data_IF_275378276076
#
_entry.id   IF_275378276076
#
_cell.length_a   1.000
_cell.length_b   1.000
_cell.length_c   1.000
_cell.angle_alpha   90.00
_cell.angle_beta   90.00
_cell.angle_gamma   90.00
#
_symmetry.space_group_name_H-M   'P 1'
#
loop_
_entity.id
_entity.type
_entity.pdbx_description
1 polymer ?
#
# COMPACT_ATOMS: atom_id res chain seq x y z
N UNK A 1 29.94 13.23 27.60
CA UNK A 1 29.20 13.56 26.77
C UNK A 1 28.24 12.78 26.32
N UNK A 2 27.14 12.01 26.98
CA UNK A 2 26.30 11.40 25.62
C UNK A 2 25.56 11.70 24.83
N UNK A 3 25.80 10.75 23.74
CA UNK A 3 25.27 11.28 22.25
C UNK A 3 23.65 11.65 22.68
N UNK A 4 23.22 12.72 21.88
CA UNK A 4 21.68 13.01 21.42
C UNK A 4 21.26 12.12 20.41
N UNK A 5 20.90 10.82 21.37
CA UNK A 5 20.29 9.65 19.96
C UNK A 5 19.01 10.78 19.38
N UNK A 6 19.00 11.65 18.23
CA UNK A 6 18.00 11.77 17.66
C UNK A 6 17.07 10.54 17.43
N UNK A 7 16.10 9.75 18.25
CA UNK A 7 15.24 8.95 17.74
C UNK A 7 13.93 9.37 17.03
N UNK A 8 13.69 8.53 16.01
CA UNK A 8 12.70 9.28 15.15
C UNK A 8 11.67 8.40 15.32
N UNK A 9 10.39 8.74 15.59
CA UNK A 9 8.97 8.33 15.29
C UNK A 9 8.37 8.97 14.21
N UNK A 10 7.96 7.96 12.97
CA UNK A 10 7.24 8.51 11.75
C UNK A 10 7.78 9.24 11.50
N UNK A 11 9.33 9.60 11.42
CA UNK A 11 10.15 10.70 10.94
C UNK A 11 10.18 11.93 11.41
N UNK A 12 9.23 12.13 12.54
CA UNK A 12 9.57 13.18 14.00
C UNK A 12 10.65 12.76 14.97
N UNK A 13 11.11 13.81 15.71
CA UNK A 13 11.77 13.94 16.46
C UNK A 13 11.10 13.69 17.72
N UNK A 14 11.93 12.47 18.61
CA UNK A 14 10.99 12.02 20.00
C UNK A 14 12.04 12.96 20.52
N UNK A 15 11.82 13.61 21.47
CA UNK A 15 12.27 14.57 22.16
C UNK A 15 12.99 13.81 23.58
N UNK A 16 14.02 14.18 24.21
CA UNK A 16 14.48 13.76 25.37
C UNK A 16 13.69 13.80 26.73
N UNK A 17 12.49 14.91 26.54
CA UNK A 17 11.42 14.78 27.68
C UNK A 17 10.54 13.34 27.14
N UNK A 18 10.10 13.87 25.90
CA UNK A 18 9.29 12.58 25.44
C UNK A 18 9.74 11.10 25.57
N UNK A 19 11.12 10.65 25.50
CA UNK A 19 11.69 9.44 25.98
C UNK A 19 11.66 9.14 27.62
N UNK A 20 11.97 10.20 28.14
CA UNK A 20 11.85 10.39 29.60
C UNK A 20 9.93 9.51 29.99
N UNK A 21 9.21 10.18 29.57
CA UNK A 21 7.91 10.05 29.76
C UNK A 21 7.38 8.74 29.23
N UNK A 22 7.80 7.83 28.21
CA UNK A 22 8.18 7.01 27.71
C UNK A 22 8.39 5.74 28.47
N UNK A 23 9.76 6.20 29.43
CA UNK A 23 10.04 5.05 30.23
C UNK A 23 9.76 5.19 31.87
N UNK A 24 8.81 6.35 31.97
CA UNK A 24 7.79 6.26 32.89
C UNK A 24 6.64 5.68 32.77
N UNK A 25 6.17 5.86 31.64
CA UNK A 25 4.68 4.65 31.21
C UNK A 25 5.37 3.72 31.40
N UNK A 26 6.51 3.26 30.73
CA UNK A 26 6.82 1.89 31.01
C UNK A 26 7.24 1.13 32.53
N UNK A 27 7.67 1.82 33.42
CA UNK A 27 8.05 1.85 34.67
C UNK A 27 6.84 1.75 35.18
N UNK A 28 5.96 2.80 35.27
CA UNK A 28 4.35 2.72 35.99
C UNK A 28 3.59 1.67 35.67
N UNK A 29 3.49 0.67 34.43
CA UNK A 29 2.49 -0.23 33.67
C UNK A 29 3.53 -1.25 33.34
N UNK A 30 3.89 -1.84 33.76
CA UNK A 30 4.54 -2.87 33.77
C UNK A 30 4.38 -4.40 33.60
N UNK A 31 2.72 -4.85 33.73
CA UNK A 31 1.65 -5.40 33.78
C UNK A 31 0.82 -5.65 32.12
N UNK A 32 1.57 -3.99 31.30
CA UNK A 32 0.46 -4.41 30.05
C UNK A 32 1.58 -4.91 29.27
N UNK A 33 0.41 -5.07 28.10
CA UNK A 33 1.14 -5.83 26.85
C UNK A 33 2.10 -4.91 26.15
N UNK A 34 3.25 -5.04 25.38
CA UNK A 34 3.37 -3.93 24.49
C UNK A 34 2.94 -3.63 23.31
N UNK A 35 1.56 -3.86 23.15
CA UNK A 35 0.88 -3.37 22.37
C UNK A 35 -0.23 -2.50 23.35
N UNK A 36 -0.28 -2.49 23.98
CA UNK A 36 -1.55 -1.52 24.98
C UNK A 36 -0.46 -0.54 25.48
N UNK A 37 1.17 -0.78 26.12
CA UNK A 37 1.76 0.38 26.23
C UNK A 37 2.16 1.16 24.98
N UNK A 38 1.99 0.41 23.58
CA UNK A 38 2.05 1.55 22.61
C UNK A 38 0.88 2.11 22.23
N UNK A 39 -0.45 1.68 22.81
CA UNK A 39 -1.92 2.72 22.59
C UNK A 39 -1.25 3.41 23.26
N UNK A 40 -1.21 3.54 25.14
CA UNK A 40 -1.04 4.51 25.94
C UNK A 40 0.32 5.36 25.18
N UNK A 41 1.50 5.32 24.61
CA UNK A 41 2.38 6.08 24.39
C UNK A 41 1.57 7.26 23.36
N UNK A 42 0.87 6.61 22.23
CA UNK A 42 -0.12 7.14 21.21
C UNK A 42 -0.77 7.66 21.83
N UNK A 43 -1.71 7.79 22.94
CA UNK A 43 -2.55 8.41 23.31
C UNK A 43 -2.17 9.72 24.24
N UNK A 44 -1.27 9.50 24.86
CA UNK A 44 -0.32 10.66 25.68
C UNK A 44 0.54 11.38 25.01
N UNK A 45 0.91 11.44 23.31
CA UNK A 45 1.59 12.19 22.42
C UNK A 45 0.91 12.34 21.54
N UNK A 46 -0.41 11.89 21.62
CA UNK A 46 -1.40 12.23 20.25
C UNK A 46 -0.75 11.95 19.07
N UNK A 47 0.23 10.63 19.10
CA UNK A 47 0.35 9.79 17.91
C UNK A 47 -0.58 9.25 17.18
N UNK A 48 -1.54 9.72 16.52
CA UNK A 48 -2.09 9.54 15.80
C UNK A 48 -2.69 9.72 14.41
N UNK A 49 -3.38 9.20 13.38
CA UNK A 49 -2.98 9.56 12.25
C UNK A 49 -4.40 10.32 11.63
N UNK A 50 -4.21 11.13 10.82
CA UNK A 50 -5.10 12.26 10.25
C UNK A 50 -6.50 11.70 10.44
N UNK A 51 -7.25 10.66 10.58
CA UNK A 51 -8.35 10.00 10.53
C UNK A 51 -8.57 10.06 12.29
N UNK A 52 -7.92 10.27 13.35
CA UNK A 52 -7.82 10.37 14.95
C UNK A 52 -7.42 8.65 15.36
N UNK A 53 -6.99 7.73 14.19
CA UNK A 53 -7.38 6.47 14.95
C UNK A 53 -5.17 6.50 15.71
N UNK A 54 -5.23 5.75 16.76
CA UNK A 54 -3.58 6.07 17.12
C UNK A 54 -2.75 5.04 16.30
N UNK A 55 -1.50 5.25 16.11
CA UNK A 55 -0.18 5.13 14.91
C UNK A 55 0.10 3.76 16.46
N UNK A 56 -0.62 2.36 16.73
CA UNK A 56 -0.33 1.57 17.59
C UNK A 56 0.72 0.54 17.05
N UNK A 57 0.67 0.01 15.77
CA UNK A 57 1.40 -0.99 15.24
C UNK A 57 2.67 -0.03 14.94
N UNK A 58 2.82 1.09 14.74
CA UNK A 58 4.63 1.81 14.27
C UNK A 58 4.90 2.23 15.58
N UNK A 59 4.24 2.87 16.84
CA UNK A 59 4.65 2.78 18.14
C UNK A 59 5.50 1.83 18.75
N UNK A 60 4.59 0.48 18.84
CA UNK A 60 5.04 -0.64 19.00
C UNK A 60 6.47 -1.49 18.67
N UNK A 61 6.26 -0.69 17.11
CA UNK A 61 7.51 -1.11 16.32
C UNK A 61 9.00 0.11 16.87
N UNK A 62 8.36 0.84 17.04
CA UNK A 62 9.30 2.25 17.56
C UNK A 62 9.70 1.64 18.83
N UNK A 63 9.07 1.39 19.70
CA UNK A 63 9.21 0.84 21.43
C UNK A 63 10.56 -0.35 21.04
N UNK A 64 9.86 -1.27 20.21
CA UNK A 64 10.87 -2.59 20.09
C UNK A 64 12.29 -2.02 19.80
N UNK A 65 12.47 -1.31 18.67
CA UNK A 65 13.71 -1.06 18.21
C UNK A 65 14.64 -0.10 19.14
N UNK A 66 13.45 0.98 20.39
CA UNK A 66 14.30 1.25 21.51
C UNK A 66 14.76 0.23 22.47
N UNK A 67 14.05 -0.70 22.88
CA UNK A 67 14.29 -1.84 23.69
C UNK A 67 15.61 -2.56 22.83
N UNK A 68 15.60 -2.71 21.69
CA UNK A 68 17.06 -3.48 21.27
C UNK A 68 17.97 -2.35 20.99
N UNK A 69 17.84 -1.53 21.12
CA UNK A 69 19.43 -0.30 21.29
C UNK A 69 19.22 -0.17 22.80
N UNK A 70 18.77 -0.75 23.60
CA UNK A 70 18.84 -0.74 25.05
C UNK A 70 18.61 0.59 25.54
N UNK A 71 17.63 1.46 25.14
CA UNK A 71 17.37 3.13 24.90
C UNK A 71 16.34 2.96 26.18
N UNK A 72 15.29 1.91 25.88
CA UNK A 72 14.53 1.43 27.09
C UNK A 72 14.43 0.06 27.40
N UNK A 73 13.62 -0.41 28.64
CA UNK A 73 13.37 -1.30 28.57
C UNK A 73 11.74 -2.59 29.00
N UNK A 74 11.44 -3.25 27.74
CA UNK A 74 10.01 -3.61 27.36
C UNK A 74 9.59 -4.71 28.32
N UNK A 75 8.58 -4.80 28.63
CA UNK A 75 8.67 -6.08 29.35
C UNK A 75 8.45 -7.37 28.59
N UNK A 76 8.79 -8.18 29.35
CA UNK A 76 9.09 -9.62 28.65
C UNK A 76 8.24 -9.97 27.70
N UNK A 77 8.26 -10.45 26.50
CA UNK A 77 7.38 -11.43 25.44
C UNK A 77 6.74 -11.89 26.16
N UNK A 78 5.17 -12.46 26.37
CA UNK A 78 4.25 -13.59 26.67
C UNK A 78 4.10 -14.47 26.10
N UNK A 79 5.05 -15.26 26.16
CA UNK A 79 5.17 -16.18 24.33
C UNK A 79 3.40 -16.81 24.12
N UNK A 80 2.83 -16.23 22.91
CA UNK A 80 1.72 -16.69 22.32
C UNK A 80 2.19 -17.44 21.29
N UNK A 81 1.14 -18.45 21.47
CA UNK A 81 1.52 -19.48 19.76
C UNK A 81 1.53 -18.90 18.91
N UNK A 82 2.32 -19.05 17.62
CA UNK A 82 2.05 -18.32 16.67
C UNK A 82 1.39 -18.03 15.81
N UNK A 83 0.28 -17.37 15.89
CA UNK A 83 -0.53 -16.81 14.69
C UNK A 83 -0.35 -17.41 13.33
N UNK A 84 -0.64 -18.33 13.00
CA UNK A 84 -0.57 -18.42 11.33
C UNK A 84 -1.02 -17.00 10.47
N UNK A 85 0.34 -16.54 10.24
CA UNK A 85 -0.03 -15.17 9.71
C UNK A 85 -0.79 -14.64 8.55
N UNK A 86 -0.56 -16.07 7.37
CA UNK A 86 -1.56 -15.82 6.00
C UNK A 86 -3.06 -16.21 6.11
N UNK A 87 -4.03 -15.39 5.12
CA UNK A 87 -5.12 -16.02 5.41
C UNK A 87 -5.55 -17.05 4.48
N UNK A 88 -5.86 -18.60 5.12
CA UNK A 88 -6.03 -19.51 4.23
C UNK A 88 -6.89 -19.32 3.37
N UNK A 89 -6.73 -19.08 1.72
CA UNK A 89 -7.41 -18.93 0.96
C UNK A 89 -7.75 -19.98 -0.05
N UNK A 90 -9.40 -20.08 0.94
CA UNK A 90 -9.77 -21.27 0.37
C UNK A 90 -10.37 -21.11 -1.38
N UNK A 91 -10.10 -22.14 -2.35
CA UNK A 91 -10.85 -21.71 -3.62
C UNK A 91 -11.87 -22.50 -3.33
N UNK A 92 -12.90 -21.81 -3.91
CA UNK A 92 -14.12 -22.38 -4.08
C UNK A 92 -14.54 -22.77 -5.66
N UNK A 93 -15.59 -22.79 -5.88
CA UNK A 93 -16.60 -22.87 -7.72
C UNK A 93 -16.89 -21.66 -8.00
N UNK A 94 -17.37 -20.64 -6.66
CA UNK A 94 -17.68 -19.45 -6.69
C UNK A 94 -16.48 -18.34 -7.83
N UNK A 95 -15.28 -19.30 -8.02
CA UNK A 95 -14.45 -18.00 -9.09
C UNK A 95 -13.86 -19.11 -10.08
N UNK A 96 -14.61 -20.09 -10.78
CA UNK A 96 -14.01 -20.74 -11.55
C UNK A 96 -14.34 -19.69 -12.90
N UNK A 97 -13.85 -20.54 -13.80
CA UNK A 97 -13.62 -19.69 -15.05
C UNK A 97 -15.14 -19.58 -15.92
N UNK A 98 -15.46 -19.02 -16.24
CA UNK A 98 -16.93 -18.13 -16.58
C UNK A 98 -16.74 -18.19 -18.64
N UNK A 99 -18.13 -18.23 -18.63
CA UNK A 99 -18.02 -18.59 -20.15
C UNK A 99 -17.31 -16.63 -21.06
N UNK A 100 -16.64 -16.65 -22.05
CA UNK A 100 -15.81 -16.05 -22.80
C UNK A 100 -16.75 -14.31 -23.18
N UNK A 101 -16.41 -13.35 -22.66
CA UNK A 101 -17.18 -11.84 -22.81
C UNK A 101 -16.30 -11.37 -23.65
N UNK A 102 -16.51 -11.65 -25.08
CA UNK A 102 -15.51 -10.58 -26.20
C UNK A 102 -17.01 -9.75 -27.22
N UNK A 103 -17.51 -8.55 -26.11
CA UNK A 103 -18.25 -7.71 -26.88
C UNK A 103 -17.60 -6.73 -26.91
N UNK A 104 -18.32 -5.53 -27.49
CA UNK A 104 -17.61 -4.09 -27.53
C UNK A 104 -17.83 -3.10 -26.35
N UNK A 105 -16.69 -2.20 -25.60
CA UNK A 105 -17.09 -2.11 -23.99
C UNK A 105 -17.98 -1.05 -24.33
N UNK A 106 -18.93 -0.34 -25.16
CA UNK A 106 -19.88 -0.04 -25.28
C UNK A 106 -21.35 -0.62 -24.66
N UNK A 107 -21.41 -2.20 -24.94
CA UNK A 107 -21.99 -2.67 -23.64
C UNK A 107 -22.27 -3.34 -22.67
N UNK A 108 -20.79 -2.92 -22.16
CA UNK A 108 -20.59 -3.54 -20.70
C UNK A 108 -20.44 -1.80 -20.14
N UNK A 109 -20.69 -0.76 -20.66
CA UNK A 109 -20.81 0.49 -20.08
C UNK A 109 -22.34 1.18 -19.98
N UNK A 110 -22.04 1.95 -18.30
CA UNK A 110 -21.10 2.14 -17.70
C UNK A 110 -20.53 1.18 -16.63
N UNK A 111 -19.21 1.48 -16.52
CA UNK A 111 -18.49 0.38 -15.54
C UNK A 111 -18.23 1.14 -14.28
N UNK A 112 -18.35 0.12 -13.11
CA UNK A 112 -17.76 0.75 -11.64
C UNK A 112 -16.95 0.45 -11.19
N UNK A 113 -16.81 0.26 -10.30
CA UNK A 113 -15.44 0.37 -8.76
C UNK A 113 -16.30 0.06 -7.68
N UNK A 114 -16.50 -1.31 -7.22
CA UNK A 114 -16.80 -1.50 -6.01
C UNK A 114 -15.91 -2.21 -4.89
N UNK A 115 -15.92 -0.97 -4.26
CA UNK A 115 -14.97 -1.01 -2.82
C UNK A 115 -15.42 -2.23 -1.92
N UNK A 116 -14.44 -3.14 -2.19
CA UNK A 116 -14.09 -3.81 -0.77
C UNK A 116 -14.00 -3.51 0.30
N UNK A 117 -15.02 -3.80 0.83
CA UNK A 117 -16.02 -3.72 2.55
C UNK A 117 -15.85 -4.75 3.29
N UNK A 118 -16.46 -5.84 3.32
CA UNK A 118 -17.02 -6.97 4.04
C UNK A 118 -15.90 -7.85 4.22
N UNK A 119 -16.16 -8.54 4.88
CA UNK A 119 -14.95 -10.20 4.92
C UNK A 119 -15.25 -10.82 3.51
N UNK A 120 -16.65 -11.14 3.61
CA UNK A 120 -17.25 -12.04 2.23
C UNK A 120 -16.58 -11.59 1.11
N UNK A 121 -16.83 -10.41 0.82
CA UNK A 121 -16.27 -9.73 -0.58
C UNK A 121 -14.72 -9.41 -0.15
N UNK A 122 -13.46 -9.21 0.41
CA UNK A 122 -12.65 -9.66 0.86
C UNK A 122 -12.07 -10.91 0.32
N UNK A 123 -12.94 -12.11 0.71
CA UNK A 123 -12.70 -13.24 0.50
C UNK A 123 -12.80 -13.70 -0.94
N UNK A 124 -13.75 -13.58 -1.48
CA UNK A 124 -14.62 -13.47 -3.06
C UNK A 124 -13.12 -13.09 -3.73
N UNK A 125 -12.49 -11.41 -3.42
CA UNK A 125 -11.31 -10.82 -4.12
C UNK A 125 -10.16 -11.41 -4.22
N UNK A 126 -9.59 -12.24 -2.90
CA UNK A 126 -8.41 -13.13 -2.57
C UNK A 126 -8.70 -14.05 -3.41
N UNK A 127 -9.54 -14.98 -3.55
CA UNK A 127 -9.55 -15.83 -4.48
C UNK A 127 -9.55 -15.92 -5.89
N UNK A 128 -9.94 -15.05 -6.52
CA UNK A 128 -9.78 -14.83 -7.66
C UNK A 128 -8.37 -13.64 -8.03
N UNK A 129 -7.81 -12.98 -7.41
CA UNK A 129 -6.19 -12.55 -7.44
C UNK A 129 -5.42 -14.02 -6.89
N UNK A 130 -5.59 -14.94 -6.05
CA UNK A 130 -4.41 -16.12 -6.01
C UNK A 130 -4.94 -16.41 -7.13
N UNK A 131 -6.34 -17.63 -7.72
CA UNK A 131 -6.36 -18.03 -8.44
C UNK A 131 -5.50 -17.26 -9.99
N UNK A 132 -5.80 -15.87 -10.24
CA UNK A 132 -5.83 -15.86 -11.77
C UNK A 132 -4.71 -14.62 -11.96
N UNK A 133 -4.33 -13.73 -10.69
CA UNK A 133 -3.09 -12.96 -11.08
C UNK A 133 -1.73 -13.75 -10.96
N UNK A 134 -1.05 -13.40 -12.24
CA UNK A 134 0.07 -13.71 -11.67
C UNK A 134 1.60 -13.92 -10.59
N UNK A 135 1.10 -12.82 -9.49
CA UNK A 135 2.12 -12.69 -8.77
C UNK A 135 1.08 -13.21 -7.23
N UNK A 136 -0.55 -13.93 -7.72
CA UNK A 136 -0.91 -14.37 -6.82
C UNK A 136 -1.58 -13.41 -5.61
N UNK A 137 -1.89 -13.99 -4.07
CA UNK A 137 -2.19 -12.99 -3.12
C UNK A 137 -1.26 -12.97 -2.33
N UNK A 138 -0.71 -11.86 -1.72
CA UNK A 138 -0.05 -11.85 -0.66
C UNK A 138 -0.44 -10.24 -0.40
N UNK A 139 -0.50 -10.25 1.20
CA UNK A 139 -0.73 -9.61 2.49
C UNK A 139 0.40 -7.99 1.82
N UNK A 140 -0.51 -7.04 1.22
CA UNK A 140 0.51 -5.70 0.66
C UNK A 140 0.79 -5.45 2.28
N UNK A 141 2.14 -4.45 2.18
CA UNK A 141 2.34 -3.63 3.18
C UNK A 141 2.04 -2.46 3.76
N UNK A 142 1.18 -2.02 4.47
CA UNK A 142 0.56 -0.57 4.59
C UNK A 142 -0.55 -0.08 4.30
N UNK A 143 -1.02 0.98 3.73
CA UNK A 143 -2.22 1.43 3.74
C UNK A 143 -2.81 0.50 1.79
N UNK A 144 -4.08 0.14 1.93
CA UNK A 144 -4.47 -0.71 1.06
C UNK A 144 -5.98 -0.48 0.81
N UNK A 145 -6.20 -0.18 -0.24
CA UNK A 145 -7.68 -0.25 -0.93
C UNK A 145 -7.80 -1.44 -1.97
N UNK A 146 -9.17 -2.09 -2.07
CA UNK A 146 -9.44 -2.99 -3.25
C UNK A 146 -10.84 -2.41 -3.53
N UNK A 147 -10.77 -3.23 -5.16
CA UNK A 147 -11.91 -3.34 -6.00
C UNK A 147 -12.33 -4.34 -6.83
N UNK A 148 -13.39 -4.33 -6.59
CA UNK A 148 -14.14 -4.98 -8.38
C UNK A 148 -14.24 -4.08 -9.04
N UNK A 149 -14.09 -4.45 -10.62
CA UNK A 149 -14.67 -3.85 -11.68
C UNK A 149 -15.89 -4.94 -12.36
N UNK A 150 -16.25 -4.01 -12.48
CA UNK A 150 -17.84 -4.35 -12.60
C UNK A 150 -18.53 -3.40 -13.87
N UNK A 151 -19.30 -4.47 -14.99
CA UNK A 151 -20.05 -3.90 -15.47
C UNK A 151 -21.81 -3.58 -15.26
N UNK A 152 -21.80 -2.16 -14.78
CA UNK A 152 -22.97 -1.78 -14.44
C UNK A 152 -24.47 -2.29 -15.07
N UNK A 153 -24.56 -2.17 -16.18
CA UNK A 153 -25.54 -2.64 -17.27
C UNK A 153 -25.89 -4.21 -17.60
N UNK A 154 -24.64 -4.99 -16.96
CA UNK A 154 -25.10 -6.50 -16.83
C UNK A 154 -24.68 -6.96 -15.55
N UNK A 155 -24.29 -6.38 -14.52
CA UNK A 155 -24.03 -6.60 -13.20
C UNK A 155 -22.74 -7.54 -13.54
N UNK A 156 -22.26 -7.87 -14.04
CA UNK A 156 -21.03 -8.31 -14.21
C UNK A 156 -19.60 -8.01 -13.55
N UNK A 157 -19.08 -8.99 -13.08
CA UNK A 157 -17.40 -8.89 -12.71
C UNK A 157 -16.62 -8.76 -13.65
N UNK A 158 -15.71 -7.79 -13.80
CA UNK A 158 -14.50 -7.94 -15.30
C UNK A 158 -13.27 -7.86 -14.58
N UNK A 159 -13.11 -7.70 -13.58
CA UNK A 159 -11.77 -7.97 -12.91
C UNK A 159 -11.70 -7.29 -11.34
N UNK A 160 -10.46 -6.81 -11.48
CA UNK A 160 -10.03 -6.39 -9.59
C UNK A 160 -8.89 -5.45 -9.65
N UNK A 161 -8.73 -4.34 -8.45
CA UNK A 161 -7.74 -3.67 -8.41
C UNK A 161 -7.40 -3.75 -6.44
N UNK A 162 -6.41 -3.45 -6.73
CA UNK A 162 -6.17 -3.22 -5.56
C UNK A 162 -4.68 -2.06 -5.63
N UNK A 163 -5.03 -1.36 -5.14
CA UNK A 163 -4.13 0.41 -4.30
C UNK A 163 -3.26 -0.31 -3.09
N UNK A 164 -2.19 -0.03 -3.17
CA UNK A 164 -1.39 0.12 -1.80
C UNK A 164 0.06 1.29 -1.45
N UNK A 165 0.13 1.15 -0.34
CA UNK A 165 1.37 2.17 -0.01
C UNK A 165 2.41 1.54 -1.44
N UNK A 166 3.24 2.73 -1.71
CA UNK A 166 4.80 2.66 -2.44
C UNK A 166 5.62 1.34 -2.58
N UNK A 167 6.67 1.56 -2.91
CA UNK A 167 7.84 1.40 -2.72
C UNK A 167 8.97 2.25 -1.52
N UNK A 168 9.52 2.43 -0.75
CA UNK A 168 10.00 3.06 -0.24
C UNK A 168 11.04 3.90 -1.17
N UNK A 169 12.25 3.35 -2.16
CA UNK A 169 12.98 3.74 -2.62
C UNK A 169 12.38 3.48 -4.25
N UNK A 170 12.74 4.14 -5.04
CA UNK A 170 12.30 3.95 -6.34
C UNK A 170 13.33 5.17 -7.42
N UNK A 171 14.62 4.83 -7.48
CA UNK A 171 15.23 5.82 -8.05
C UNK A 171 14.84 6.78 -9.54
N UNK A 172 14.25 6.10 -10.61
CA UNK A 172 13.86 6.82 -11.82
C UNK A 172 12.22 7.74 -11.39
N UNK A 173 11.35 7.16 -10.71
CA UNK A 173 10.00 7.56 -9.64
C UNK A 173 11.50 8.90 -9.16
N UNK A 174 12.28 8.76 -8.14
CA UNK A 174 12.92 9.79 -7.77
C UNK A 174 12.92 10.94 -8.27
N UNK A 175 13.97 10.48 -9.65
CA UNK A 175 14.55 11.56 -10.13
C UNK A 175 13.33 12.43 -11.03
N UNK A 176 12.37 11.85 -11.66
CA UNK A 176 11.35 12.55 -12.65
C UNK A 176 10.32 13.02 -11.03
N UNK A 177 10.26 12.94 -10.09
CA UNK A 177 9.58 13.69 -9.41
C UNK A 177 10.56 15.19 -8.84
N UNK A 178 12.06 14.81 -8.87
CA UNK A 178 12.94 15.40 -8.24
C UNK A 178 12.82 16.08 -7.28
N UNK A 179 12.51 15.20 -6.11
CA UNK A 179 12.71 15.21 -4.78
C UNK A 179 14.01 14.72 -3.91
N UNK A 180 14.63 14.98 -2.88
CA UNK A 180 15.61 15.01 -2.27
C UNK A 180 14.94 13.88 -1.22
N UNK A 181 15.96 13.17 -0.10
CA UNK A 181 15.36 11.98 0.81
C UNK A 181 14.42 12.85 1.92
N UNK A 182 14.91 13.75 2.80
CA UNK A 182 13.75 14.04 3.17
C UNK A 182 12.20 14.55 3.07
N UNK A 183 12.40 15.15 1.77
CA UNK A 183 11.07 15.09 1.23
C UNK A 183 10.23 14.06 0.47
N UNK A 184 10.98 12.76 0.22
CA UNK A 184 10.44 11.50 0.02
C UNK A 184 10.13 11.01 1.41
N UNK A 185 10.71 11.50 2.75
CA UNK A 185 10.52 10.85 3.67
C UNK A 185 9.08 11.39 4.59
N UNK A 186 9.02 13.27 4.17
CA UNK A 186 7.66 13.42 4.33
C UNK A 186 6.54 13.07 3.49
N UNK A 187 7.15 13.05 2.32
CA UNK A 187 5.36 12.94 1.18
C UNK A 187 5.43 11.66 0.66
N UNK A 188 6.14 10.62 0.80
CA UNK A 188 6.07 9.38 0.46
C UNK A 188 4.48 8.50 0.23
N UNK A 189 3.70 9.10 1.52
CA UNK A 189 2.58 9.18 1.69
C UNK A 189 1.60 9.31 0.42
N UNK A 190 1.82 10.45 0.14
CA UNK A 190 1.00 10.90 -1.39
C UNK A 190 1.17 10.47 -2.64
N UNK A 191 1.90 9.20 -2.72
CA UNK A 191 1.92 8.48 -3.52
C UNK A 191 0.94 6.87 -3.42
N UNK A 192 0.08 6.58 -4.35
CA UNK A 192 -0.38 5.09 -4.34
C UNK A 192 0.09 4.16 -5.29
N UNK A 193 0.48 3.15 -5.11
CA UNK A 193 0.97 2.21 -5.92
C UNK A 193 -0.20 1.41 -6.39
N UNK A 194 -0.88 0.79 -7.86
CA UNK A 194 -1.50 -0.17 -8.22
C UNK A 194 -0.85 -1.22 -8.19
N UNK A 195 -1.09 -2.17 -6.80
CA UNK A 195 -0.12 -2.96 -6.71
C UNK A 195 -0.55 -4.38 -7.14
N UNK A 196 -1.91 -4.34 -7.73
CA UNK A 196 -2.80 -5.68 -8.17
C UNK A 196 -3.82 -5.19 -9.38
N UNK A 197 -3.39 -5.30 -10.60
CA UNK A 197 -4.58 -5.32 -11.75
C UNK A 197 -4.70 -6.52 -12.33
N UNK A 198 -5.74 -6.69 -12.29
CA UNK A 198 -6.33 -7.96 -13.13
C UNK A 198 -7.72 -7.96 -14.03
N UNK A 199 -7.40 -8.50 -14.89
CA UNK A 199 -8.81 -8.52 -16.23
C UNK A 199 -8.93 -10.00 -15.94
N UNK A 200 -10.34 -10.62 -15.65
CA UNK A 200 -10.20 -11.64 -15.82
C UNK A 200 -10.36 -12.62 -16.96
N UNK A 201 -9.65 -13.59 -17.09
CA UNK A 201 -9.07 -14.33 -17.96
C UNK A 201 -10.05 -14.87 -19.38
N UNK A 202 -11.30 -14.82 -19.11
CA UNK A 202 -12.55 -14.80 -19.98
C UNK A 202 -13.09 -13.60 -20.19
N UNK A 203 -12.14 -12.31 -19.83
CA UNK A 203 -12.71 -11.13 -20.46
C UNK A 203 -12.04 -10.89 -21.69
N UNK A 204 -12.14 -11.06 -22.75
CA UNK A 204 -11.80 -10.57 -24.09
C UNK A 204 -12.15 -8.95 -25.01
N UNK A 205 -12.37 -8.23 -24.16
CA UNK A 205 -13.14 -6.82 -24.19
C UNK A 205 -11.88 -5.50 -24.53
N UNK A 206 -11.62 -5.46 -25.88
CA UNK A 206 -10.50 -4.13 -26.30
C UNK A 206 -11.01 -3.09 -25.46
N UNK A 207 -10.29 -2.72 -25.40
CA UNK A 207 -9.61 -0.83 -24.09
C UNK A 207 -10.32 -1.21 -22.88
N UNK A 208 -10.97 -2.58 -22.34
CA UNK A 208 -11.86 -2.15 -20.92
C UNK A 208 -10.39 -1.75 -20.04
N UNK A 209 -9.50 -2.55 -20.12
CA UNK A 209 -8.23 -2.24 -19.11
C UNK A 209 -8.19 -0.66 -19.20
N UNK A 210 -7.63 -0.03 -20.38
CA UNK A 210 -7.52 1.34 -20.22
C UNK A 210 -8.74 1.92 -19.75
N UNK A 211 -9.66 1.56 -20.30
CA UNK A 211 -10.93 2.69 -19.30
C UNK A 211 -11.25 2.19 -18.17
N UNK A 212 -11.01 1.15 -17.48
CA UNK A 212 -10.70 0.92 -15.91
C UNK A 212 -9.87 1.34 -15.27
N UNK A 213 -8.76 2.14 -15.64
CA UNK A 213 -7.72 2.71 -14.98
C UNK A 213 -8.35 4.16 -15.24
N UNK A 214 -8.45 4.58 -16.60
CA UNK A 214 -9.17 6.10 -16.39
C UNK A 214 -9.96 6.16 -15.33
N UNK A 215 -11.03 5.30 -14.68
CA UNK A 215 -11.81 5.41 -13.80
C UNK A 215 -11.33 5.29 -12.61
N UNK A 216 -10.21 4.29 -12.26
CA UNK A 216 -9.39 4.59 -11.17
C UNK A 216 -8.76 5.67 -10.75
N UNK A 217 -8.21 6.20 -11.50
CA UNK A 217 -8.11 7.83 -10.91
C UNK A 217 -8.86 8.82 -10.82
N UNK A 218 -10.26 8.70 -10.91
CA UNK A 218 -10.88 9.40 -10.87
C UNK A 218 -11.50 8.89 -9.36
N UNK A 219 -11.38 7.98 -9.05
CA UNK A 219 -12.64 7.11 -7.93
C UNK A 219 -11.56 6.77 -6.43
N UNK A 220 -10.32 7.13 -6.85
CA UNK A 220 -9.75 6.09 -5.70
C UNK A 220 -9.06 7.51 -5.00
N UNK A 221 -8.55 8.92 -5.14
CA UNK A 221 -8.22 9.85 -4.45
C UNK A 221 -9.11 10.17 -3.36
N UNK A 222 -10.16 9.83 -3.74
CA UNK A 222 -11.48 10.56 -2.97
C UNK A 222 -11.64 9.21 -1.73
N UNK A 223 -11.52 7.73 -2.66
CA UNK A 223 -11.51 6.96 -1.58
C UNK A 223 -10.61 6.39 -0.79
N UNK A 224 -9.54 7.82 -1.23
CA UNK A 224 -8.04 6.63 -0.10
C UNK A 224 -8.05 8.21 0.69
N UNK A 225 -8.32 9.31 0.75
CA UNK A 225 -8.54 10.57 1.61
C UNK A 225 -9.98 10.23 3.02
N UNK A 226 -11.11 9.69 2.33
CA UNK A 226 -11.94 9.12 3.14
C UNK A 226 -10.98 8.24 4.29
N UNK A 227 -10.58 7.07 4.08
CA UNK A 227 -9.90 6.40 4.30
C UNK A 227 -8.60 6.38 5.33
N UNK A 228 -8.09 7.14 4.90
CA UNK A 228 -6.25 7.44 5.49
C UNK A 228 -6.48 8.84 5.56
N UNK A 229 -7.18 9.82 5.68
CA UNK A 229 -7.18 11.29 6.09
C UNK A 229 -6.21 11.97 5.20
N UNK A 230 -5.97 11.79 3.98
CA UNK A 230 -5.33 12.73 3.32
C UNK A 230 -5.22 11.81 1.56
N UNK A 231 -4.84 13.23 0.67
CA UNK A 231 -4.88 12.71 -0.43
C UNK A 231 -3.81 11.96 -1.29
N UNK A 232 -4.12 11.26 -2.26
CA UNK A 232 -2.70 11.03 -2.94
C UNK A 232 -2.51 11.90 -4.23
N UNK A 233 -1.49 12.18 -4.79
CA UNK A 233 -1.39 13.18 -5.68
C UNK A 233 -0.48 12.83 -6.87
N UNK A 234 0.08 11.22 -6.87
CA UNK A 234 0.81 10.60 -7.68
C UNK A 234 0.16 9.30 -7.66
N UNK A 235 0.06 8.63 -8.49
CA UNK A 235 -0.21 6.79 -8.76
C UNK A 235 1.24 6.14 -9.94
N UNK A 236 1.74 5.55 -8.86
CA UNK A 236 2.71 4.27 -9.56
C UNK A 236 1.96 3.36 -9.79
N UNK A 237 3.00 2.75 -10.72
CA UNK A 237 2.92 0.92 -11.06
C UNK A 237 4.04 -0.01 -11.66
N UNK A 238 4.09 -1.06 -11.30
CA UNK A 238 5.44 -1.71 -11.75
C UNK A 238 4.61 -2.87 -12.66
N UNK A 239 5.12 -2.85 -13.59
CA UNK A 239 5.19 -3.73 -15.01
C UNK A 239 6.36 -4.80 -15.36
N UNK A 240 5.72 -5.92 -14.99
CA UNK A 240 6.97 -6.98 -15.50
C UNK A 240 7.09 -7.08 -17.02
N UNK A 241 8.32 -6.59 -17.77
CA UNK A 241 8.37 -6.57 -18.73
C UNK A 241 8.08 -8.07 -19.87
N UNK A 242 8.85 -9.18 -19.00
CA UNK A 242 8.91 -10.35 -19.35
C UNK A 242 7.34 -11.26 -19.82
N UNK A 243 6.27 -10.10 -19.11
CA UNK A 243 4.77 -10.46 -19.10
C UNK A 243 3.73 -9.87 -19.63
N UNK A 244 3.98 -8.28 -20.08
CA UNK A 244 3.15 -7.48 -20.21
C UNK A 244 4.07 -6.23 -20.85
N UNK A 245 3.54 -5.76 -21.73
CA UNK A 245 4.01 -4.66 -22.76
C UNK A 245 3.67 -3.28 -21.58
N UNK A 246 2.68 -3.13 -20.72
CA UNK A 246 2.34 -1.98 -20.26
C UNK A 246 1.12 -1.02 -21.21
N UNK A 247 0.67 -1.68 -22.05
CA UNK A 247 0.11 -0.75 -23.18
C UNK A 247 -1.37 -0.20 -22.77
N UNK A 248 -1.90 -1.00 -21.94
CA UNK A 248 -3.21 -0.37 -21.17
C UNK A 248 -2.79 0.85 -20.30
N UNK A 249 -1.86 1.27 -19.58
CA UNK A 249 -1.51 2.43 -18.99
C UNK A 249 -0.46 3.17 -19.56
N UNK A 250 0.32 3.23 -21.12
CA UNK A 250 0.06 4.39 -21.78
C UNK A 250 -0.97 4.71 -22.47
N UNK A 251 -2.40 3.80 -22.91
CA UNK A 251 -3.28 4.11 -23.44
C UNK A 251 -3.82 4.92 -22.46
N UNK A 252 -3.93 4.56 -20.66
CA UNK A 252 -4.69 5.38 -19.87
C UNK A 252 -3.71 6.80 -19.52
N UNK A 253 -2.77 7.19 -20.66
CA UNK A 253 -2.01 8.53 -20.49
C UNK A 253 -0.59 8.42 -19.24
N UNK A 254 -0.61 6.91 -18.69
CA UNK A 254 0.12 7.06 -17.38
C UNK A 254 2.02 7.11 -18.03
N UNK A 255 2.81 7.79 -17.36
CA UNK A 255 4.25 8.17 -17.95
C UNK A 255 4.95 7.31 -17.61
N UNK A 256 5.71 6.39 -18.57
CA UNK A 256 6.78 5.80 -18.58
C UNK A 256 8.02 6.34 -18.03
N UNK A 257 9.21 6.18 -17.09
CA UNK A 257 9.60 6.85 -16.19
C UNK A 257 11.12 5.84 -16.04
N UNK A 258 10.82 4.52 -16.33
CA UNK A 258 12.44 3.56 -16.55
C UNK A 258 12.54 2.82 -15.77
N UNK A 259 13.35 1.70 -15.77
CA UNK A 259 13.29 0.50 -14.77
C UNK A 259 13.55 0.18 -13.50
N UNK A 260 13.01 -0.70 -12.40
CA UNK A 260 13.54 -0.68 -11.64
C UNK A 260 14.87 -1.67 -11.71
N UNK A 261 15.60 -1.53 -10.56
CA UNK A 261 17.23 -2.02 -10.57
C UNK A 261 17.10 -4.40 -10.02
N UNK A 262 16.03 -4.66 -10.08
CA UNK A 262 15.91 -6.08 -9.44
C UNK A 262 15.66 -6.10 -7.68
N UNK A 263 15.24 -4.88 -7.16
CA UNK A 263 15.52 -4.58 -6.03
C UNK A 263 14.08 -4.99 -4.54
N UNK A 264 14.66 -5.83 -4.09
CA UNK A 264 12.56 -5.73 -3.03
C UNK A 264 12.40 -4.55 -2.47
N UNK A 265 11.18 -4.61 -2.02
CA UNK A 265 10.95 -3.46 -1.88
C UNK A 265 11.10 -2.89 0.00
N UNK A 266 12.07 -3.62 0.38
CA UNK A 266 12.72 -3.27 1.88
C UNK A 266 14.26 -3.51 1.60
N UNK A 267 15.03 -3.47 0.81
CA UNK A 267 16.32 -3.65 1.01
C UNK A 267 17.24 -2.73 1.17
N UNK A 268 17.65 -3.33 1.98
CA UNK A 268 18.89 -2.33 2.68
C UNK A 268 20.13 -2.58 2.67
N UNK A 269 19.94 -3.32 2.09
CA UNK A 269 21.81 -4.28 1.60
C UNK A 269 22.62 -4.14 0.64
N UNK A 270 22.41 -3.59 -0.91
CA UNK A 270 22.14 -3.38 -2.09
C UNK A 270 22.61 -4.21 -2.73
N UNK A 271 22.27 -5.58 -2.40
CA UNK A 271 21.83 -7.01 -2.77
C UNK A 271 20.65 -6.94 -4.02
N UNK A 272 21.32 -7.63 -5.12
CA UNK A 272 20.59 -8.03 -6.10
C UNK A 272 19.64 -9.40 -6.03
N UNK A 273 18.33 -9.18 -5.43
CA UNK A 273 17.33 -10.68 -5.10
C UNK A 273 16.82 -10.98 -6.29
N UNK A 274 17.24 -11.29 -7.25
CA UNK A 274 16.95 -11.98 -8.61
C UNK A 274 15.76 -11.49 -9.24
N UNK A 275 14.95 -10.38 -8.62
CA UNK A 275 13.87 -10.14 -8.89
C UNK A 275 13.86 -9.54 -10.34
N UNK A 276 12.57 -9.52 -10.96
CA UNK A 276 12.73 -9.19 -11.99
C UNK A 276 12.28 -7.84 -12.47
N UNK A 277 13.32 -7.14 -13.89
CA UNK A 277 13.41 -6.00 -13.58
C UNK A 277 11.97 -5.09 -14.27
N UNK A 278 11.25 -4.52 -13.64
CA UNK A 278 9.89 -3.94 -13.98
C UNK A 278 10.00 -2.28 -14.50
N UNK A 279 8.83 -1.91 -15.79
CA UNK A 279 8.92 -0.72 -15.84
C UNK A 279 8.22 0.13 -15.40
N UNK A 280 8.41 1.23 -15.18
CA UNK A 280 7.55 2.15 -13.85
C UNK A 280 6.94 3.15 -14.64
N UNK A 281 5.75 2.94 -14.24
CA UNK A 281 4.61 4.20 -14.84
C UNK A 281 4.04 4.66 -13.99
N UNK A 282 3.98 6.43 -13.56
CA UNK A 282 3.63 7.27 -13.19
C UNK A 282 2.06 7.85 -13.72
N UNK A 283 1.38 8.50 -12.82
CA UNK A 283 0.04 9.34 -13.42
C UNK A 283 -0.07 9.98 -12.44
N UNK A 284 0.28 11.92 -12.50
CA UNK A 284 0.07 12.75 -11.76
C UNK A 284 -1.86 13.13 -11.77
N UNK A 285 -2.27 13.06 -10.30
CA UNK A 285 -3.51 13.03 -9.73
C UNK A 285 -4.39 14.68 -9.59
N UNK A 286 -3.17 15.42 -9.68
CA UNK A 286 -3.40 16.92 -9.40
C UNK A 286 -2.17 17.45 -10.18
N UNK A 287 -2.63 18.46 -10.67
CA UNK A 287 -2.19 20.25 -11.56
C UNK A 287 -0.82 20.13 -10.48
N UNK A 288 -0.06 20.10 -10.75
CA UNK A 288 1.08 20.79 -9.67
C UNK A 288 1.78 19.50 -8.71
N UNK A 289 1.64 18.58 -9.18
CA UNK A 289 1.43 17.22 -7.73
C UNK A 289 3.00 16.98 -7.55
N UNK A 290 4.11 17.68 -8.36
CA UNK A 290 5.88 17.95 -8.09
C UNK A 290 5.54 19.02 -6.75
N UNK A 291 5.00 20.37 -6.99
CA UNK A 291 5.26 20.87 -5.43
C UNK A 291 4.28 20.93 -4.28
N UNK A 292 3.22 19.77 -4.81
CA UNK A 292 2.79 19.06 -3.10
C UNK A 292 3.59 18.25 -2.78
N UNK A 293 4.71 17.50 -3.70
CA UNK A 293 5.92 16.55 -3.12
C UNK A 293 7.08 17.28 -2.71
N UNK A 294 7.40 18.07 -3.29
CA UNK A 294 8.91 18.98 -2.71
C UNK A 294 8.81 19.91 -1.49
N UNK A 295 7.29 20.57 -0.96
CA UNK A 295 7.24 20.87 -0.25
C UNK A 295 7.54 20.02 1.22
#
# INVERSE_FOLDING_TARGET
MPSKSSEKFCGQVVTDAQLKDIMEIIETFPKLSRTELAHTVCELFSWKRPTGKLKGVECRQFLERLDQKGVIHLPVIRQRAPKESKPKIFKTRQTDLQPIISTKLKALSPLSLIRVKTKEQRQLWYQYIDRYHYLRYHLPFGAQLRYFIQSVATDTLLGCFQFSSPAWMMMPRDQWISWDHEQRKRNLQKIVNNSRFLIFPWVQVKNLASKALALAVKTIPDDWEQSYGYRPVLMETLVDEKRFTGTCYKAANWHYVGKTTGRGRMDKGNKRHGTAIKDIYLYPLTNGFRDELVR
#
